data_IF_215382341226
#
_entry.id   IF_215382341226
#
_cell.length_a   1.000
_cell.length_b   1.000
_cell.length_c   1.000
_cell.angle_alpha   90.00
_cell.angle_beta   90.00
_cell.angle_gamma   90.00
#
_symmetry.space_group_name_H-M   'P 1'
#
loop_
_entity.id
_entity.type
_entity.pdbx_description
1 polymer ?
#
# COMPACT_ATOMS: atom_id res chain seq x y z
N UNK A 1 -10.91 -0.12 -20.95
CA UNK A 1 -10.18 -0.15 -20.06
C UNK A 1 -9.85 -0.99 -18.80
N UNK A 2 -8.62 -1.82 -19.51
CA UNK A 2 -8.75 -3.29 -18.43
C UNK A 2 -8.56 -3.20 -16.86
N UNK A 3 -8.00 -3.98 -16.23
CA UNK A 3 -7.91 -3.77 -14.89
C UNK A 3 -6.78 -3.36 -14.19
N UNK A 4 -5.53 -3.29 -15.09
CA UNK A 4 -4.01 -2.87 -15.49
C UNK A 4 -3.90 -1.71 -15.42
N UNK A 5 -4.81 -1.68 -16.56
CA UNK A 5 -4.78 0.18 -17.13
C UNK A 5 -5.31 0.85 -16.21
N UNK A 6 -6.40 0.90 -15.20
CA UNK A 6 -7.27 1.10 -14.09
C UNK A 6 -5.92 1.58 -13.35
N UNK A 7 -5.24 0.49 -12.82
CA UNK A 7 -4.53 0.55 -11.50
C UNK A 7 -3.50 1.20 -12.45
N UNK A 8 -3.09 1.62 -13.28
CA UNK A 8 -1.76 2.45 -13.92
C UNK A 8 -2.50 3.68 -14.48
N UNK A 9 -3.18 4.40 -14.40
CA UNK A 9 -4.28 5.53 -14.61
C UNK A 9 -4.11 6.20 -13.24
N UNK A 10 -4.83 5.10 -12.09
CA UNK A 10 -4.73 5.57 -10.45
C UNK A 10 -3.62 6.35 -10.34
N UNK A 11 -2.26 5.21 -10.66
CA UNK A 11 -1.29 5.35 -10.33
C UNK A 11 -0.25 6.17 -10.51
N UNK A 12 -0.65 7.11 -12.22
CA UNK A 12 -0.03 7.96 -13.23
C UNK A 12 -0.78 9.56 -12.32
N UNK A 13 -1.90 9.13 -11.82
CA UNK A 13 -2.84 10.42 -11.17
C UNK A 13 -2.24 10.91 -9.65
N UNK A 14 -1.60 9.89 -8.63
CA UNK A 14 -1.86 9.37 -7.22
C UNK A 14 -0.35 9.44 -6.97
N UNK A 15 0.19 8.50 -7.77
CA UNK A 15 1.50 7.89 -7.40
C UNK A 15 1.63 7.05 -6.22
N UNK A 16 0.51 6.69 -5.51
CA UNK A 16 -0.44 5.48 -4.59
C UNK A 16 0.33 4.11 -4.41
N UNK A 17 0.92 3.34 -6.00
CA UNK A 17 1.28 2.52 -5.47
C UNK A 17 3.23 2.57 -6.11
N UNK A 18 4.13 2.03 -5.23
CA UNK A 18 5.26 1.70 -5.52
C UNK A 18 6.07 0.63 -6.19
N UNK A 19 4.69 -0.56 -6.72
CA UNK A 19 5.13 -1.34 -7.39
C UNK A 19 3.07 -1.72 -8.10
N UNK A 20 3.30 -1.96 -9.27
CA UNK A 20 1.93 -2.49 -9.85
C UNK A 20 2.67 -4.41 -9.74
N UNK A 21 1.73 -5.21 -9.57
CA UNK A 21 2.24 -6.46 -9.54
C UNK A 21 1.41 -7.29 -10.87
N UNK A 22 0.65 -6.44 -11.28
CA UNK A 22 -0.97 -7.18 -12.40
C UNK A 22 0.27 -6.94 -13.41
N UNK A 23 -0.36 -7.62 -14.66
CA UNK A 23 0.50 -7.53 -15.83
C UNK A 23 -0.96 -7.06 -16.76
N UNK A 24 0.12 -6.20 -17.68
CA UNK A 24 -1.05 -5.56 -18.88
C UNK A 24 -2.25 -6.21 -19.10
N UNK A 25 -2.19 -7.74 -19.48
CA UNK A 25 -3.07 -8.69 -20.30
C UNK A 25 -3.55 -10.01 -18.82
N UNK A 26 -3.43 -9.52 -17.62
CA UNK A 26 -4.26 -10.14 -16.60
C UNK A 26 -5.57 -10.02 -16.81
N UNK A 27 -6.19 -11.41 -16.50
CA UNK A 27 -8.01 -11.28 -16.07
C UNK A 27 -8.22 -10.67 -14.92
N UNK A 28 -9.41 -9.75 -15.26
CA UNK A 28 -9.52 -8.94 -14.15
C UNK A 28 -9.70 -9.80 -12.22
N UNK A 29 -8.95 -9.33 -11.28
CA UNK A 29 -9.05 -10.43 -10.12
C UNK A 29 -10.22 -10.04 -9.46
N UNK A 30 -10.44 -11.14 -8.44
CA UNK A 30 -11.92 -11.61 -8.04
C UNK A 30 -12.23 -10.92 -6.35
N UNK A 31 -10.56 -11.19 -5.77
CA UNK A 31 -10.22 -10.33 -4.42
C UNK A 31 -9.05 -9.75 -4.69
N UNK A 32 -9.14 -8.41 -5.20
CA UNK A 32 -7.47 -8.04 -5.65
C UNK A 32 -7.62 -7.24 -3.89
N UNK A 33 -6.58 -6.98 -3.69
CA UNK A 33 -6.14 -6.17 -2.35
C UNK A 33 -4.20 -5.74 -2.53
N UNK A 34 -3.81 -4.88 -1.79
CA UNK A 34 -2.76 -4.15 -1.45
C UNK A 34 -2.18 -4.10 -0.10
N UNK A 35 -0.59 -3.98 0.00
CA UNK A 35 0.09 -4.32 0.85
C UNK A 35 1.32 -3.10 0.56
N UNK A 36 1.44 -2.04 2.02
CA UNK A 36 2.25 -1.27 2.05
C UNK A 36 4.13 -1.43 1.85
N UNK A 37 4.51 -1.16 1.06
CA UNK A 37 6.07 -1.16 0.47
C UNK A 37 6.68 -1.87 2.18
N UNK A 38 6.20 -1.86 3.16
CA UNK A 38 6.89 -2.43 4.08
C UNK A 38 6.45 -3.17 4.50
N UNK A 39 5.95 -4.30 3.78
CA UNK A 39 5.42 -5.61 4.21
C UNK A 39 6.85 -6.21 3.01
N UNK A 40 7.45 -7.18 3.89
CA UNK A 40 8.28 -7.75 3.09
C UNK A 40 7.66 -9.21 2.31
N UNK A 41 8.43 -9.04 0.32
CA UNK A 41 7.58 -10.19 0.31
C UNK A 41 9.05 -11.50 -0.69
N UNK A 42 8.65 -12.47 -0.93
CA UNK A 42 9.69 -13.46 -1.55
C UNK A 42 10.19 -12.72 -2.89
N UNK A 43 11.18 -12.66 -3.26
CA UNK A 43 11.42 -12.19 -4.90
C UNK A 43 11.15 -10.59 -5.12
N UNK A 44 10.85 -9.81 -4.12
CA UNK A 44 10.62 -8.43 -4.33
C UNK A 44 11.42 -7.61 -3.31
N UNK A 45 12.32 -6.86 -3.24
CA UNK A 45 12.63 -5.16 -2.38
C UNK A 45 11.75 -4.86 -2.00
N UNK A 46 11.89 -4.33 -0.79
CA UNK A 46 11.05 -3.78 0.01
C UNK A 46 12.08 -2.60 0.39
N UNK A 47 11.36 -1.35 -0.44
CA UNK A 47 12.29 0.24 -0.29
C UNK A 47 11.76 0.56 1.43
N UNK A 48 10.69 0.18 1.59
CA UNK A 48 10.34 0.95 3.38
C UNK A 48 10.39 2.49 2.93
N UNK A 49 9.88 2.88 1.90
CA UNK A 49 9.87 4.80 1.22
C UNK A 49 11.37 5.07 1.31
N UNK A 50 12.55 4.41 1.18
CA UNK A 50 13.95 5.05 1.02
C UNK A 50 14.55 4.45 -0.19
N UNK A 51 15.66 5.14 -0.30
CA UNK A 51 16.43 4.98 -1.94
C UNK A 51 17.78 5.02 -1.15
N UNK A 52 18.53 3.85 -1.38
CA UNK A 52 18.53 2.63 -1.20
C UNK A 52 17.39 1.65 -0.60
N UNK A 53 17.21 0.72 -1.31
CA UNK A 53 16.33 -0.25 -0.09
C UNK A 53 16.43 -0.85 1.11
N UNK A 54 15.42 -0.09 1.86
CA UNK A 54 16.06 -0.83 3.05
C UNK A 54 16.04 -2.52 3.31
N UNK A 55 15.45 -2.72 2.70
CA UNK A 55 15.09 -4.16 2.49
C UNK A 55 15.83 -4.74 1.40
N UNK A 56 16.97 -5.90 1.02
CA UNK A 56 17.12 -6.62 -0.15
C UNK A 56 16.02 -7.57 -0.17
N UNK A 57 16.17 -7.78 -1.65
CA UNK A 57 14.88 -9.21 -2.02
C UNK A 57 15.14 -10.49 -1.13
N UNK A 58 14.51 -10.93 0.04
CA UNK A 58 14.66 -12.26 0.32
C UNK A 58 14.10 -13.55 -0.09
N UNK A 59 13.73 -14.65 0.77
CA UNK A 59 12.93 -15.59 0.28
C UNK A 59 11.31 -15.73 1.03
N UNK A 60 11.19 -14.81 1.74
CA UNK A 60 10.79 -14.64 2.83
C UNK A 60 9.24 -13.47 2.47
N UNK A 61 8.09 -14.16 2.32
CA UNK A 61 7.03 -13.21 2.40
C UNK A 61 6.49 -13.35 3.79
N UNK A 62 5.89 -12.04 4.24
CA UNK A 62 5.70 -11.37 5.74
C UNK A 62 4.11 -12.73 6.24
N UNK A 63 4.00 -12.73 7.18
CA UNK A 63 2.95 -14.02 7.38
C UNK A 63 1.97 -13.88 7.53
N UNK A 64 1.30 -12.25 7.37
CA UNK A 64 0.04 -11.97 7.09
C UNK A 64 -0.05 -11.98 5.76
N UNK A 65 0.77 -11.10 5.18
CA UNK A 65 0.26 -11.32 3.64
C UNK A 65 0.29 -12.81 2.89
N UNK A 66 0.93 -13.84 3.07
CA UNK A 66 1.43 -15.09 2.99
C UNK A 66 0.06 -15.91 3.25
N UNK A 67 -0.51 -15.63 4.44
CA UNK A 67 -2.04 -15.91 4.76
C UNK A 67 -3.71 -15.49 3.53
N UNK A 68 -3.58 -14.29 3.40
CA UNK A 68 -4.22 -12.97 2.55
C UNK A 68 -4.34 -14.23 1.45
N UNK A 69 -3.13 -14.66 0.52
CA UNK A 69 -2.48 -14.59 -0.71
C UNK A 69 -3.04 -16.54 -0.75
N UNK A 70 -3.12 -17.54 0.65
CA UNK A 70 -3.65 -18.66 0.95
C UNK A 70 -4.80 -19.17 0.91
N UNK A 71 -5.61 -17.62 1.30
CA UNK A 71 -7.44 -17.97 1.47
C UNK A 71 -7.92 -17.15 0.32
N UNK A 72 -7.05 -17.20 -0.91
CA UNK A 72 -7.51 -16.88 -2.26
C UNK A 72 -7.36 -15.21 -2.65
N UNK A 73 -6.95 -14.19 -1.99
CA UNK A 73 -6.77 -13.07 -1.88
C UNK A 73 -5.37 -12.59 -3.06
N UNK A 74 -5.83 -11.71 -3.99
CA UNK A 74 -5.10 -11.32 -5.10
C UNK A 74 -3.76 -10.45 -5.15
N UNK A 75 -2.87 -10.25 -4.20
CA UNK A 75 -1.58 -8.81 -4.19
C UNK A 75 -1.76 -7.88 -5.63
N UNK A 76 -2.40 -7.15 -5.65
CA UNK A 76 -1.61 -6.57 -6.63
C UNK A 76 -1.07 -5.60 -7.58
N UNK A 77 -1.13 -5.14 -6.02
CA UNK A 77 0.21 -3.56 -5.13
C UNK A 77 1.01 -3.89 -4.32
N UNK A 78 2.18 -2.92 -4.35
CA UNK A 78 2.91 -2.68 -3.41
C UNK A 78 2.62 -1.25 -3.73
N UNK A 79 1.77 -0.45 -1.96
CA UNK A 79 1.58 0.78 -1.82
C UNK A 79 2.93 1.86 -1.43
N UNK A 80 2.67 2.97 -2.06
CA UNK A 80 4.07 3.63 -1.70
C UNK A 80 3.19 4.60 -0.64
N UNK A 81 4.49 4.84 0.46
CA UNK A 81 4.07 5.35 1.65
C UNK A 81 5.14 6.63 2.29
N UNK A 82 4.82 7.08 3.52
CA UNK A 82 5.91 8.00 4.14
C UNK A 82 7.09 7.08 4.64
N UNK A 83 8.29 7.98 4.22
CA UNK A 83 10.08 7.27 4.41
C UNK A 83 10.15 6.30 5.64
N UNK A 84 10.73 4.96 6.03
CA UNK A 84 10.18 4.41 7.36
C UNK A 84 9.36 4.62 8.10
N UNK A 85 8.33 4.99 7.40
CA UNK A 85 6.88 4.59 8.65
C UNK A 85 6.83 5.75 9.34
N UNK A 86 7.80 6.69 9.29
CA UNK A 86 8.00 7.79 10.49
C UNK A 86 7.14 9.02 10.23
N UNK A 87 6.08 9.48 9.39
CA UNK A 87 5.38 10.71 9.29
C UNK A 87 4.27 10.51 8.69
N UNK A 88 3.35 11.59 8.83
CA UNK A 88 1.77 11.08 8.81
C UNK A 88 1.20 12.27 7.36
N UNK A 89 2.43 12.89 6.91
CA UNK A 89 2.20 13.50 5.65
C UNK A 89 1.71 13.11 4.23
N UNK A 90 2.19 12.00 4.01
CA UNK A 90 1.69 11.39 2.69
C UNK A 90 3.08 11.64 1.79
N UNK A 91 4.03 12.32 2.25
CA UNK A 91 5.27 13.04 1.09
C UNK A 91 6.12 11.73 1.45
N UNK A 92 6.77 11.86 0.35
CA UNK A 92 8.38 10.89 0.35
C UNK A 92 9.13 11.67 -0.92
N UNK A 93 10.67 11.77 -0.33
CA UNK A 93 11.49 12.58 -0.82
C UNK A 93 12.15 12.20 -1.90
N UNK A 94 11.82 10.17 -1.55
CA UNK A 94 12.63 9.18 -2.58
C UNK A 94 11.63 8.67 -3.67
N UNK A 95 10.64 9.00 -3.47
CA UNK A 95 9.49 7.87 -4.23
C UNK A 95 8.42 9.08 -5.05
N UNK A 96 8.61 10.04 -4.31
CA UNK A 96 7.31 11.29 -4.82
C UNK A 96 6.19 11.52 -3.78
N UNK A 97 5.59 12.12 -3.40
CA UNK A 97 4.54 12.38 -2.73
C UNK A 97 3.17 11.85 -2.92
N UNK A 98 2.25 10.90 -2.26
CA UNK A 98 1.23 10.37 -2.82
C UNK A 98 0.31 11.57 -2.51
N UNK A 99 -0.60 12.00 -4.05
CA UNK A 99 -1.42 12.39 -3.94
C UNK A 99 -2.78 12.00 -4.11
N UNK A 100 -3.95 13.26 -3.48
CA UNK A 100 -5.36 13.08 -3.12
C UNK A 100 -5.26 12.99 -5.02
N UNK A 101 -6.62 12.20 -5.69
CA UNK A 101 -6.82 12.13 -6.45
C UNK A 101 -7.91 13.35 -6.99
N UNK A 102 -7.80 14.12 -8.04
CA UNK A 102 -8.32 15.27 -8.85
C UNK A 102 -10.19 15.67 -7.66
N UNK A 103 -10.62 14.71 -7.73
CA UNK A 103 -11.79 14.98 -6.68
C UNK A 103 -12.09 15.45 -5.34
N UNK A 104 -10.85 14.97 -5.04
CA UNK A 104 -10.22 15.49 -3.56
C UNK A 104 -8.72 16.58 -3.74
N UNK A 105 -8.40 17.11 -4.69
CA UNK A 105 -7.58 17.98 -4.64
C UNK A 105 -7.51 18.73 -4.15
N UNK A 106 -5.91 19.43 -3.56
CA UNK A 106 -5.56 20.01 -2.57
C UNK A 106 -6.07 20.14 -1.27
N UNK A 107 -6.02 18.51 -0.62
CA UNK A 107 -5.69 17.62 0.70
C UNK A 107 -4.61 16.98 0.32
N UNK A 108 -3.81 16.59 1.40
CA UNK A 108 -2.91 16.10 1.88
C UNK A 108 -3.42 14.49 2.13
N UNK A 109 -2.66 13.49 1.19
CA UNK A 109 -3.24 12.28 1.62
C UNK A 109 -2.87 11.65 2.52
N UNK A 110 -2.14 11.84 3.44
CA UNK A 110 -1.74 11.34 4.99
C UNK A 110 -1.19 10.43 4.69
N UNK A 111 -0.65 10.08 5.96
CA UNK A 111 0.50 9.01 6.22
C UNK A 111 0.83 8.01 7.34
N UNK A 112 1.58 7.39 7.75
CA UNK A 112 2.53 6.74 6.46
C UNK A 112 1.93 5.63 5.69
N UNK A 113 0.78 5.26 5.64
CA UNK A 113 0.21 3.98 4.53
C UNK A 113 -0.62 4.88 3.77
N UNK A 114 0.17 6.38 3.25
CA UNK A 114 -0.73 7.42 2.62
C UNK A 114 -1.26 6.26 0.85
N UNK A 115 0.08 5.61 0.16
CA UNK A 115 -0.39 5.09 -1.23
C UNK A 115 -1.67 4.02 -0.69
N UNK A 116 -1.91 3.33 0.54
CA UNK A 116 -2.90 1.99 1.01
C UNK A 116 -4.24 3.20 1.02
N UNK A 117 -4.18 4.14 1.66
CA UNK A 117 -5.32 5.18 1.38
C UNK A 117 -6.10 5.19 0.24
N UNK A 118 -5.13 6.08 -0.77
CA UNK A 118 -6.00 6.28 -1.92
C UNK A 118 -6.29 4.78 -2.36
N UNK A 119 -5.22 3.82 -2.30
CA UNK A 119 -6.15 2.73 -3.56
C UNK A 119 -7.39 2.35 -2.44
N UNK A 120 -7.29 2.03 -1.32
CA UNK A 120 -8.18 1.58 -0.94
C UNK A 120 -9.88 2.55 -1.25
N UNK A 121 -9.62 3.64 -1.82
CA UNK A 121 -10.96 4.76 -1.71
C UNK A 121 -10.96 4.73 -3.04
N UNK A 122 -10.32 4.02 -4.08
CA UNK A 122 -10.57 4.16 -5.39
C UNK A 122 -10.83 2.49 -6.06
N UNK A 123 -11.63 1.85 -5.06
CA UNK A 123 -12.42 0.67 -5.66
C UNK A 123 -11.74 -0.36 -6.39
N UNK A 124 -10.70 -0.16 -6.70
CA UNK A 124 -9.25 -1.18 -7.32
C UNK A 124 -9.01 -2.22 -6.48
N UNK A 125 -9.25 -2.32 -4.93
CA UNK A 125 -9.16 -3.01 -4.80
C UNK A 125 -10.30 -3.13 -3.55
N UNK A 126 -10.38 -4.35 -2.85
CA UNK A 126 -10.90 -4.68 -1.59
C UNK A 126 -10.77 -4.24 -0.60
N UNK A 127 -9.40 -4.03 -0.45
CA UNK A 127 -8.97 -3.31 0.95
C UNK A 127 -7.35 -3.44 0.59
N UNK A 128 -6.82 -2.73 1.56
CA UNK A 128 -5.74 -2.18 1.42
C UNK A 128 -4.74 -2.27 2.89
N UNK A 129 -3.58 -3.10 3.36
CA UNK A 129 -2.70 -3.39 4.32
C UNK A 129 -1.84 -2.41 4.26
N UNK A 130 -1.74 -2.15 5.79
CA UNK A 130 -0.85 -0.95 6.36
C UNK A 130 -0.46 -1.19 7.72
N UNK A 131 0.51 -0.49 8.59
CA UNK A 131 0.96 -0.54 9.64
C UNK A 131 0.50 0.76 10.15
N UNK A 132 0.15 0.82 11.92
CA UNK A 132 -0.05 1.82 12.48
C UNK A 132 0.00 2.19 14.15
N UNK A 133 1.18 2.63 14.14
CA UNK A 133 1.61 2.94 15.07
C UNK A 133 0.96 4.32 16.06
N UNK A 134 1.27 5.42 15.25
CA UNK A 134 0.41 6.97 15.80
C UNK A 134 -0.77 7.02 15.28
N UNK A 135 -1.33 5.98 14.30
CA UNK A 135 -2.38 6.54 13.08
C UNK A 135 -2.39 6.50 11.77
N UNK A 136 -1.03 5.86 11.35
CA UNK A 136 -0.39 6.18 9.88
C UNK A 136 -1.62 4.60 9.28
N UNK A 137 -2.48 4.05 9.56
CA UNK A 137 -3.64 3.48 8.83
C UNK A 137 -5.05 4.39 8.42
N UNK A 138 -5.63 4.66 9.63
CA UNK A 138 -6.90 5.26 10.30
C UNK A 138 -6.46 6.77 9.71
N UNK A 139 -5.72 7.75 9.86
CA UNK A 139 -4.99 9.24 9.45
C UNK A 139 -5.36 9.03 7.34
N UNK A 140 -4.63 8.19 6.50
CA UNK A 140 -4.88 8.12 5.43
C UNK A 140 -6.09 7.99 4.86
N UNK A 141 -6.82 6.55 5.89
CA UNK A 141 -8.14 6.46 6.04
C UNK A 141 -9.61 7.58 5.85
N UNK A 142 -9.34 8.02 6.86
CA UNK A 142 -10.01 9.21 7.38
C UNK A 142 -9.31 10.85 6.33
N UNK A 143 -8.62 10.80 5.64
CA UNK A 143 -8.04 11.77 4.38
C UNK A 143 -9.17 10.93 3.00
N UNK A 144 -9.22 9.73 3.01
CA UNK A 144 -9.46 9.48 1.96
C UNK A 144 -10.95 8.92 1.88
N UNK A 145 -11.70 8.80 3.09
CA UNK A 145 -12.92 8.91 3.39
C UNK A 145 -13.45 7.40 3.30
N UNK A 146 -12.56 6.71 3.77
CA UNK A 146 -12.98 5.20 4.02
C UNK A 146 -12.53 4.62 5.33
N UNK A 147 -12.42 3.64 5.49
CA UNK A 147 -12.64 2.68 7.01
C UNK A 147 -10.80 2.35 7.35
N UNK A 148 -10.54 2.82 8.00
CA UNK A 148 -9.36 2.37 8.64
C UNK A 148 -8.88 1.31 10.50
N UNK A 149 -8.71 0.71 10.06
CA UNK A 149 -8.82 -0.54 11.20
C UNK A 149 -7.52 -0.47 12.12
N UNK A 150 -7.26 -0.40 12.81
CA UNK A 150 -6.47 -0.86 13.45
C UNK A 150 -6.22 -1.73 14.93
N UNK A 151 -5.89 -3.16 14.76
CA UNK A 151 -6.10 -4.29 15.67
C UNK A 151 -5.50 -3.95 16.81
N UNK A 152 -5.62 -4.40 17.69
CA UNK A 152 -5.25 -4.65 19.34
C UNK A 152 -3.66 -5.83 18.62
N UNK A 153 -3.15 -4.90 19.77
CA UNK A 153 -1.39 -5.72 19.63
C UNK A 153 -1.00 -7.17 19.61
N UNK A 154 -0.76 -7.80 19.00
CA UNK A 154 -0.19 -9.28 18.35
C UNK A 154 -1.40 -10.14 17.88
N UNK A 155 -2.49 -9.23 17.45
CA UNK A 155 -3.50 -10.20 16.68
C UNK A 155 -3.05 -10.73 15.60
N UNK A 156 -2.24 -10.21 14.81
CA UNK A 156 -1.91 -9.98 13.72
C UNK A 156 -0.22 -10.34 13.84
N UNK A 157 0.48 -10.91 13.06
CA UNK A 157 2.09 -11.43 12.98
C UNK A 157 2.74 -10.32 12.52
N UNK A 158 3.65 -9.95 13.23
CA UNK A 158 4.47 -8.76 12.81
C UNK A 158 5.90 -9.32 12.37
N UNK A 159 6.52 -10.27 12.13
CA UNK A 159 7.56 -10.93 11.57
C UNK A 159 7.67 -9.88 9.90
N UNK A 160 8.72 -9.96 9.61
CA UNK A 160 9.01 -9.57 8.15
C UNK A 160 8.22 -7.81 7.51
N UNK A 161 7.85 -7.36 8.85
CA UNK A 161 7.12 -5.82 8.54
C UNK A 161 7.90 -5.04 9.09
N UNK A 162 7.88 -3.68 9.07
CA UNK A 162 8.47 -2.50 9.47
C UNK A 162 7.38 -1.63 10.05
N UNK A 163 7.66 -1.44 11.07
CA UNK A 163 6.66 -0.77 12.18
C UNK A 163 6.22 0.10 11.98
#
# INVERSE_FOLDING_TARGET
>A
MNYAQRLKALQSETNCCRKILVADDSPEPTSPFAAKDCFSLSGLESSWGVSPPAKQAGPKTAPLIEKLISEGGELVALTNLDPLCLSASGENKYHGAVLQPPSRAGKAALGSSSGSGVLAASGLVIGAFGTDLGGSVRLPAAANGVIGFKSSPNLFSREDVLL
#
